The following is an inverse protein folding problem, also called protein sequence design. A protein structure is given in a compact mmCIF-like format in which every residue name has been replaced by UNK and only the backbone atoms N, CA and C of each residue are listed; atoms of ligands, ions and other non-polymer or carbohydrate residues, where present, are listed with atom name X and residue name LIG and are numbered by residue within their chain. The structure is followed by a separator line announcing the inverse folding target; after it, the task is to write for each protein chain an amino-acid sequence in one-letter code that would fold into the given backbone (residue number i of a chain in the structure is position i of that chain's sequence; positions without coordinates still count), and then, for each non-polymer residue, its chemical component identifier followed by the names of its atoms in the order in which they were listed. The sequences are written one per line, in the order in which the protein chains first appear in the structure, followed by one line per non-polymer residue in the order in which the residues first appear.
data_IF_050098127883
#
_entry.id   IF_050098127883
#
_cell.length_a   1.000
_cell.length_b   1.000
_cell.length_c   1.000
_cell.angle_alpha   90.00
_cell.angle_beta   90.00
_cell.angle_gamma   90.00
#
_symmetry.space_group_name_H-M   'P 1'
#
loop_
_entity.id
_entity.type
_entity.pdbx_description
1 polymer ?
#
# COMPACT_ATOMS: atom_id res chain seq x y z
N UNK A 1 12.39 0.40 12.32
CA UNK A 1 11.39 -0.66 12.29
C UNK A 1 10.26 0.17 12.81
N UNK A 2 8.97 0.67 12.07
CA UNK A 2 8.36 1.53 12.48
C UNK A 2 7.30 1.26 13.81
N UNK A 3 7.30 1.39 15.03
CA UNK A 3 6.21 1.11 15.98
C UNK A 3 5.21 1.43 16.38
N UNK A 4 4.75 2.53 15.47
CA UNK A 4 3.77 4.02 16.36
C UNK A 4 2.81 3.46 15.11
N UNK A 5 1.25 3.81 15.77
CA UNK A 5 0.07 3.63 15.19
C UNK A 5 -0.11 5.33 14.55
N UNK A 6 -0.25 5.99 13.95
CA UNK A 6 -0.65 7.30 13.67
C UNK A 6 0.72 8.28 13.30
N UNK A 7 1.74 8.03 12.70
CA UNK A 7 2.92 8.64 11.86
C UNK A 7 2.43 9.91 10.85
N UNK A 8 3.19 11.06 11.55
CA UNK A 8 2.93 12.31 10.55
C UNK A 8 3.03 12.14 9.12
N UNK A 9 2.77 13.15 8.48
CA UNK A 9 3.04 13.59 7.22
C UNK A 9 4.58 14.34 6.83
N UNK A 10 4.61 14.85 8.11
CA UNK A 10 6.20 15.61 9.19
C UNK A 10 7.32 14.55 9.11
N UNK A 11 6.62 13.33 10.20
CA UNK A 11 7.59 12.46 10.19
C UNK A 11 7.84 11.41 8.94
N UNK A 12 7.24 11.55 7.65
CA UNK A 12 7.43 10.77 6.83
C UNK A 12 8.33 11.55 5.71
N UNK A 13 7.91 12.67 5.78
CA UNK A 13 9.06 13.82 5.08
C UNK A 13 10.13 13.62 5.34
N UNK A 14 10.63 13.94 6.73
CA UNK A 14 11.54 13.96 7.25
C UNK A 14 12.52 12.35 7.31
N UNK A 15 11.62 11.26 6.67
CA UNK A 15 12.43 10.17 7.28
C UNK A 15 12.79 9.55 5.86
N UNK A 16 12.55 10.10 4.98
CA UNK A 16 12.63 9.51 3.37
C UNK A 16 12.88 10.82 2.31
N UNK A 17 13.21 12.45 3.23
CA UNK A 17 13.46 13.26 2.28
C UNK A 17 12.89 13.81 1.24
N UNK A 18 11.55 13.71 1.50
CA UNK A 18 10.81 13.93 0.17
C UNK A 18 9.90 15.49 0.90
N UNK A 19 9.43 16.37 -0.14
CA UNK A 19 8.53 17.09 0.03
C UNK A 19 7.24 16.81 -0.05
N UNK A 20 6.40 17.84 0.64
CA UNK A 20 4.97 17.27 1.27
C UNK A 20 4.15 17.38 -0.56
N UNK A 21 4.60 18.00 -1.59
CA UNK A 21 3.72 17.47 -2.73
C UNK A 21 4.12 16.20 -3.27
N UNK A 22 5.54 15.76 -3.14
CA UNK A 22 5.74 14.45 -3.33
C UNK A 22 4.83 12.92 -2.71
N UNK A 23 4.69 13.63 -1.18
CA UNK A 23 3.79 12.87 -0.54
C UNK A 23 2.55 12.74 -0.82
N UNK A 24 1.88 13.81 -0.91
CA UNK A 24 0.40 13.72 -1.50
C UNK A 24 0.63 13.32 -2.44
N UNK A 25 1.21 13.51 -3.54
CA UNK A 25 1.33 12.38 -4.83
C UNK A 25 1.21 10.95 -4.79
N UNK A 26 2.29 10.83 -4.05
CA UNK A 26 2.20 9.18 -3.62
C UNK A 26 0.66 8.65 -2.93
N UNK A 27 0.37 9.43 -1.78
CA UNK A 27 -0.99 9.12 -1.45
C UNK A 27 -1.99 8.99 -2.14
N UNK A 28 -2.28 9.89 -2.88
CA UNK A 28 -2.96 10.01 -4.35
C UNK A 28 -3.18 9.11 -5.30
N UNK A 29 -1.77 8.57 -5.93
CA UNK A 29 -1.55 7.48 -6.72
C UNK A 29 -1.92 6.16 -6.08
N UNK A 30 -1.70 5.91 -4.76
CA UNK A 30 -1.76 4.65 -3.94
C UNK A 30 -3.69 5.30 -3.45
N UNK A 31 -4.19 5.92 -3.29
CA UNK A 31 -5.63 6.03 -2.79
C UNK A 31 -6.66 5.38 -4.36
N UNK A 32 -5.83 6.14 -5.39
CA UNK A 32 -6.71 5.04 -6.88
C UNK A 32 -6.59 3.52 -6.90
N UNK A 33 -5.67 3.16 -6.27
CA UNK A 33 -5.51 1.26 -6.51
C UNK A 33 -6.12 0.96 -5.27
N UNK A 34 -5.87 1.12 -4.21
CA UNK A 34 -6.22 0.59 -3.23
C UNK A 34 -6.84 0.81 -2.34
N UNK A 35 -8.11 2.31 -2.46
CA UNK A 35 -9.51 2.54 -1.99
C UNK A 35 -8.72 3.58 -0.82
N UNK A 36 -8.74 3.02 -0.30
CA UNK A 36 -8.09 3.20 1.52
C UNK A 36 -6.51 3.48 1.43
N UNK A 37 -6.05 4.48 1.75
CA UNK A 37 -4.37 4.17 1.88
C UNK A 37 -4.23 6.04 2.65
N UNK A 38 -3.97 5.62 4.14
CA UNK A 38 -3.90 6.67 4.95
C UNK A 38 -4.73 7.36 5.45
N UNK A 39 -5.24 7.36 6.39
CA UNK A 39 -6.42 8.28 7.43
C UNK A 39 -6.33 9.63 7.20
N UNK A 40 -7.17 10.51 7.38
CA UNK A 40 -7.23 12.14 7.91
C UNK A 40 -7.93 12.42 9.28
N UNK A 41 -7.23 12.93 10.35
CA UNK A 41 -7.88 13.14 11.13
C UNK A 41 -7.23 14.88 11.37
N UNK A 42 -8.27 15.59 11.54
CA UNK A 42 -8.11 16.87 12.20
C UNK A 42 -7.50 17.75 10.80
N UNK A 43 -7.29 17.27 9.83
CA UNK A 43 -6.97 17.75 8.22
C UNK A 43 -5.57 17.23 8.12
N UNK A 44 -4.92 16.38 8.94
CA UNK A 44 -3.63 15.55 8.71
C UNK A 44 -3.79 14.28 8.49
N UNK A 45 -3.06 14.18 7.60
CA UNK A 45 -3.02 12.70 6.67
C UNK A 45 -1.71 11.88 8.11
N UNK A 46 -2.26 10.59 9.05
CA UNK A 46 -2.00 9.57 9.34
C UNK A 46 -1.40 8.40 9.17
N UNK A 47 -0.33 8.26 8.99
CA UNK A 47 -0.01 6.74 8.52
C UNK A 47 0.45 5.86 9.22
N UNK A 48 -0.43 4.40 9.36
CA UNK A 48 0.42 3.37 10.12
C UNK A 48 1.89 2.71 9.31
N UNK A 49 2.64 2.15 10.03
CA UNK A 49 3.68 1.01 9.45
C UNK A 49 3.88 0.53 8.50
N UNK A 50 2.56 -0.11 7.88
CA UNK A 50 2.70 -0.53 6.43
C UNK A 50 2.58 0.55 5.52
N UNK A 51 1.62 1.75 5.83
CA UNK A 51 1.56 2.72 5.14
C UNK A 51 2.80 3.46 4.98
N UNK A 52 3.69 3.48 6.23
CA UNK A 52 4.62 4.14 5.59
C UNK A 52 5.80 3.19 4.93
N UNK A 53 6.09 2.03 5.39
CA UNK A 53 6.51 1.18 4.25
C UNK A 53 6.24 0.98 3.15
N UNK A 54 4.72 1.12 2.63
CA UNK A 54 4.98 1.81 1.15
C UNK A 54 5.32 3.35 0.79
N UNK A 55 4.96 3.65 1.30
CA UNK A 55 5.81 5.37 0.89
C UNK A 55 7.37 4.99 0.79
N UNK A 56 7.89 4.53 2.09
CA UNK A 56 9.46 4.28 1.90
C UNK A 56 9.89 3.16 0.18
N UNK A 57 9.07 2.26 -0.45
CA UNK A 57 9.19 1.35 -1.45
C UNK A 57 8.93 2.34 -2.64
N UNK A 58 7.74 2.80 -2.22
CA UNK A 58 7.46 3.78 -3.72
C UNK A 58 8.67 4.72 -3.75
N UNK A 59 9.38 5.35 -3.10
CA UNK A 59 10.41 6.62 -3.25
C UNK A 59 11.72 5.96 -3.80
N UNK A 60 12.09 4.82 -3.04
CA UNK A 60 13.48 3.48 -3.80
C UNK A 60 13.16 3.84 -5.26
N UNK A 61 11.66 2.98 -5.28
CA UNK A 61 11.50 2.77 -7.32
C UNK A 61 11.60 3.90 -7.55
N UNK A 62 11.40 4.74 -7.06
CA UNK A 62 11.15 6.23 -8.60
C UNK A 62 12.66 6.88 -8.26
N UNK A 63 13.35 6.45 -7.37
CA UNK A 63 15.21 6.85 -7.25
C UNK A 63 16.06 5.57 -8.02
N UNK A 64 15.39 4.63 -8.47
CA UNK A 64 16.09 3.68 -9.39
C UNK A 64 15.34 4.25 -10.73
N UNK A 65 14.66 5.40 -10.89
CA UNK A 65 14.17 5.46 -12.47
C UNK A 65 12.76 5.33 -12.79
N UNK A 66 12.03 4.24 -12.08
CA UNK A 66 10.54 4.23 -11.59
C UNK A 66 9.63 5.35 -12.05
N UNK A 67 8.81 5.53 -13.40
CA UNK A 67 7.66 6.57 -12.83
C UNK A 67 7.00 6.15 -12.06
N UNK A 68 6.28 7.03 -11.18
CA UNK A 68 5.34 7.45 -10.09
C UNK A 68 4.61 6.16 -9.73
N UNK A 69 3.64 5.90 -11.10
CA UNK A 69 2.60 5.08 -11.22
C UNK A 69 2.92 3.62 -11.24
N UNK A 70 4.05 3.11 -12.34
CA UNK A 70 4.86 1.53 -11.86
C UNK A 70 5.81 1.26 -10.52
N UNK A 71 6.07 2.39 -10.06
CA UNK A 71 6.55 2.31 -8.84
C UNK A 71 5.24 2.06 -7.46
N UNK A 72 3.90 2.96 -7.54
CA UNK A 72 2.98 2.25 -7.25
C UNK A 72 1.80 1.02 -7.51
N UNK A 73 2.27 0.79 -8.58
CA UNK A 73 1.65 -0.70 -8.95
C UNK A 73 2.73 -1.90 -8.29
N UNK A 74 4.02 -1.85 -8.49
CA UNK A 74 4.78 -2.77 -7.78
C UNK A 74 4.75 -2.84 -6.19
N UNK A 75 4.55 -0.98 -5.28
CA UNK A 75 4.21 -1.61 -4.59
C UNK A 75 2.47 -2.19 -3.77
N UNK A 76 1.86 -1.82 -4.82
CA UNK A 76 0.43 -2.41 -4.53
C UNK A 76 0.63 -4.50 -4.57
N UNK A 77 1.38 -4.66 -5.57
CA UNK A 77 1.68 -6.03 -6.26
C UNK A 77 2.73 -6.67 -4.72
N UNK A 78 3.70 -5.76 -4.09
CA UNK A 78 4.36 -6.53 -2.97
C UNK A 78 3.53 -5.99 -1.91
N UNK A 79 3.02 -4.86 -1.16
CA UNK A 79 2.38 -4.86 -0.08
C UNK A 79 0.80 -5.10 -0.01
N UNK A 80 0.15 -5.42 -1.03
CA UNK A 80 -1.19 -5.72 -1.14
C UNK A 80 -1.73 -7.04 -1.97
N UNK A 81 -0.87 -7.38 -3.05
CA UNK A 81 -1.32 -8.27 -4.01
C UNK A 81 -1.39 -9.56 -3.39
N UNK A 82 -1.55 -9.81 -1.83
CA UNK A 82 -1.70 -11.15 -1.49
C UNK A 82 -3.40 -11.98 -1.54
N UNK A 83 -4.04 -10.51 -1.02
CA UNK A 83 -5.44 -10.74 -1.28
C UNK A 83 -5.74 -11.21 -1.97
N UNK A 84 -5.73 -10.73 -3.21
CA UNK A 84 -6.65 -11.64 -4.26
C UNK A 84 -6.01 -12.90 -4.81
N UNK A 85 -5.24 -13.58 -4.25
CA UNK A 85 -4.37 -14.65 -3.89
C UNK A 85 -5.34 -15.57 -3.02
N UNK A 86 -5.89 -14.72 -1.98
CA UNK A 86 -6.84 -15.55 -0.70
C UNK A 86 -8.11 -15.09 -1.07
N UNK A 87 -8.73 -14.31 -2.51
CA UNK A 87 -9.90 -14.50 -2.66
C UNK A 87 -10.28 -16.13 -3.72
N UNK A 88 -9.03 -15.77 -4.66
CA UNK A 88 -8.97 -16.68 -6.05
C UNK A 88 -8.39 -18.00 -5.34
N UNK A 89 -7.76 -18.37 -3.89
CA UNK A 89 -7.65 -19.92 -3.10
C UNK A 89 -9.31 -19.79 -2.65
N UNK A 90 -9.46 -19.32 -2.14
CA UNK A 90 -10.71 -19.21 -1.28
C UNK A 90 -12.10 -20.29 -2.18
N UNK A 91 -11.86 -19.50 -3.75
CA UNK A 91 -13.07 -19.72 -4.38
C UNK A 91 -12.70 -20.97 -5.04
N UNK A 92 -11.15 -21.58 -5.62
CA UNK A 92 -10.81 -22.97 -5.93
C UNK A 92 -10.83 -23.60 -4.67
N UNK A 93 -10.28 -23.54 -3.56
CA UNK A 93 -10.84 -24.71 -2.23
C UNK A 93 -12.39 -24.78 -2.39
N UNK A 94 -13.45 -23.56 -2.48
CA UNK A 94 -14.76 -23.99 -2.64
C UNK A 94 -15.21 -24.43 -3.68
N UNK A 95 -14.74 -24.45 -4.96
CA UNK A 95 -14.99 -25.56 -6.07
C UNK A 95 -14.37 -26.63 -5.80
N UNK A 96 -13.24 -27.19 -5.59
CA UNK A 96 -12.75 -28.35 -5.05
C UNK A 96 -13.66 -29.07 -3.76
N UNK A 97 -13.97 -28.86 -2.73
CA UNK A 97 -14.59 -29.25 -2.04
C UNK A 97 -16.23 -29.91 -2.36
N UNK A 98 -16.89 -28.99 -3.58
CA UNK A 98 -17.80 -29.00 -3.94
C UNK A 98 -17.93 -30.59 -5.19
N UNK A 99 -16.77 -30.66 -5.68
CA UNK A 99 -16.38 -31.83 -6.22
C UNK A 99 -16.59 -32.45 -5.66
N UNK A 100 -15.48 -32.88 -4.67
CA UNK A 100 -15.32 -33.99 -3.54
C UNK A 100 -16.44 -34.07 -2.99
N UNK A 101 -17.91 -33.79 -2.33
CA UNK A 101 -18.39 -33.88 -1.77
C UNK A 101 -19.58 -34.18 -2.20
N UNK A 102 -19.66 -34.90 -3.58
CA UNK A 102 -20.69 -35.52 -3.85
C UNK A 102 -20.75 -37.17 -4.30
N UNK A 103 -20.85 -37.90 -3.26
CA UNK A 103 -21.07 -39.10 -2.99
C UNK A 103 -22.31 -38.98 -2.53
#
# INVERSE_FOLDING_TARGET
MWHRENILTADVRAAFNLSEGQVRLIVMAMRKRVGVFTTKVGGDLRYNAREVSVVEFVRTRMNENYLLDDACDLAVLTHYGKDENDVIKQYLLSELQRIEGKE
#
